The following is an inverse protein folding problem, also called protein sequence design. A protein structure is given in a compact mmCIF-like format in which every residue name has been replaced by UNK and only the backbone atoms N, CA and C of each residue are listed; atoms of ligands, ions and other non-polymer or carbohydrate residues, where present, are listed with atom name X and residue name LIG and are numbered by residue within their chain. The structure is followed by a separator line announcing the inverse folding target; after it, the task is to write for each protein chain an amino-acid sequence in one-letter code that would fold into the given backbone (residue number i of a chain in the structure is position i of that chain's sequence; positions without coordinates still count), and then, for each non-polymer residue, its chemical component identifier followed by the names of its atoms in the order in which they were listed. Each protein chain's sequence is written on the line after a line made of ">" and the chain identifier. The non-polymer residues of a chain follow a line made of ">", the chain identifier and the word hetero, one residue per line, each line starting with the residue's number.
data_IF_565764846632
#
_entry.id   IF_565764846632
#
_cell.length_a   1.000
_cell.length_b   1.000
_cell.length_c   1.000
_cell.angle_alpha   90.00
_cell.angle_beta   90.00
_cell.angle_gamma   90.00
#
_symmetry.space_group_name_H-M   'P 1'
#
loop_
_entity.id
_entity.type
_entity.pdbx_description
1 polymer ?
#
# COMPACT_ATOMS: atom_id res chain seq x y z
N UNK A 1 2.23 44.66 54.45
CA UNK A 1 1.70 43.85 53.64
C UNK A 1 3.16 43.15 53.01
N UNK A 2 2.91 41.57 53.36
CA UNK A 2 4.04 40.92 53.81
C UNK A 2 4.73 39.56 52.75
N UNK A 3 5.54 40.24 52.99
CA UNK A 3 6.62 39.70 51.90
C UNK A 3 6.73 37.90 51.60
N UNK A 4 6.54 37.15 52.98
CA UNK A 4 6.13 35.59 52.83
C UNK A 4 5.32 34.76 52.10
N UNK A 5 4.36 35.86 51.21
CA UNK A 5 3.15 35.34 50.69
C UNK A 5 3.62 35.00 49.27
N UNK A 6 4.56 35.72 48.91
CA UNK A 6 4.47 35.66 47.50
C UNK A 6 5.87 34.69 46.91
N UNK A 7 6.76 33.68 48.07
CA UNK A 7 6.72 32.72 47.96
C UNK A 7 6.90 31.40 47.94
N UNK A 8 5.28 31.64 48.35
CA UNK A 8 4.34 29.96 47.94
C UNK A 8 3.61 30.29 46.59
N UNK A 9 3.41 31.00 46.35
CA UNK A 9 2.45 31.21 44.96
C UNK A 9 3.38 31.01 43.81
N UNK A 10 4.61 31.18 43.72
CA UNK A 10 5.92 30.56 42.89
C UNK A 10 5.80 29.07 42.95
N UNK A 11 6.03 28.62 44.35
CA UNK A 11 5.87 27.08 44.09
C UNK A 11 4.68 26.49 43.24
N UNK A 12 3.63 26.48 43.13
CA UNK A 12 2.45 26.14 42.57
C UNK A 12 2.44 25.33 41.61
N UNK A 13 3.00 27.03 40.63
CA UNK A 13 3.06 26.66 39.14
C UNK A 13 4.00 25.78 38.45
N UNK A 14 5.06 25.76 39.43
CA UNK A 14 6.22 24.52 38.50
C UNK A 14 5.64 23.29 38.56
N UNK A 15 4.55 22.80 39.34
CA UNK A 15 3.96 21.24 39.55
C UNK A 15 3.06 20.70 38.61
N UNK A 16 2.79 21.94 37.43
CA UNK A 16 1.31 21.53 36.35
C UNK A 16 1.99 20.95 35.12
N UNK A 17 3.56 20.74 35.19
CA UNK A 17 4.17 20.14 33.74
C UNK A 17 4.34 18.95 33.21
N UNK A 18 4.35 17.77 34.17
CA UNK A 18 5.06 16.71 34.65
C UNK A 18 4.27 15.84 33.89
N UNK A 19 2.42 16.22 34.18
CA UNK A 19 1.29 15.26 32.85
C UNK A 19 1.28 15.05 31.61
N UNK A 20 2.08 15.08 31.15
CA UNK A 20 2.23 14.34 29.80
C UNK A 20 1.78 13.19 29.50
N UNK A 21 0.61 13.29 29.73
CA UNK A 21 -0.39 11.82 29.25
C UNK A 21 0.82 11.28 28.06
N UNK A 22 1.24 10.01 27.88
CA UNK A 22 1.70 9.57 26.46
C UNK A 22 0.22 9.02 25.60
N UNK A 23 -0.43 9.67 25.31
CA UNK A 23 -1.34 9.39 24.26
C UNK A 23 -0.35 8.75 23.19
N UNK A 24 -0.52 7.43 23.25
CA UNK A 24 0.22 6.18 22.30
C UNK A 24 -0.59 6.81 21.24
N UNK A 25 -0.30 8.30 20.30
CA UNK A 25 -1.11 8.70 19.19
C UNK A 25 -0.20 7.31 17.95
N UNK A 26 -1.28 6.46 17.73
CA UNK A 26 -0.88 5.74 16.60
C UNK A 26 0.12 6.09 15.90
N UNK A 27 0.99 5.43 15.13
CA UNK A 27 2.28 5.87 14.52
C UNK A 27 1.76 5.44 12.73
N UNK A 28 1.17 6.71 11.91
CA UNK A 28 0.98 6.72 10.51
C UNK A 28 2.77 6.98 9.96
N UNK A 29 3.00 6.48 9.32
CA UNK A 29 3.85 6.32 8.04
C UNK A 29 2.83 6.98 6.69
N UNK A 30 4.47 8.21 6.42
CA UNK A 30 3.69 8.92 5.13
C UNK A 30 3.15 7.74 4.05
N UNK A 31 2.11 8.79 3.10
CA UNK A 31 1.46 7.39 2.52
C UNK A 31 2.63 7.67 1.05
N UNK A 32 3.39 6.32 0.52
CA UNK A 32 4.30 6.12 -0.29
C UNK A 32 3.25 5.91 -2.26
N UNK A 33 3.14 6.27 -2.80
CA UNK A 33 2.85 6.73 -4.55
C UNK A 33 3.57 5.76 -4.80
N UNK A 34 2.91 4.38 -6.07
CA UNK A 34 3.38 3.56 -6.24
C UNK A 34 3.09 4.40 -8.28
N UNK A 35 3.81 4.95 -8.63
CA UNK A 35 3.54 5.47 -9.96
C UNK A 35 2.70 3.98 -11.05
N UNK A 36 1.54 4.00 -11.71
CA UNK A 36 1.84 2.95 -13.17
C UNK A 36 2.43 2.93 -14.24
N UNK A 37 2.95 1.71 -14.71
CA UNK A 37 4.36 1.70 -15.09
C UNK A 37 4.12 0.39 -15.90
N UNK A 38 4.23 0.43 -17.11
CA UNK A 38 4.21 -0.50 -18.06
C UNK A 38 4.47 -1.99 -17.53
N UNK A 39 2.96 -2.97 -17.18
CA UNK A 39 3.79 -4.00 -16.54
C UNK A 39 2.88 -5.20 -17.29
N UNK A 40 3.12 -5.60 -18.03
CA UNK A 40 2.00 -6.64 -19.16
C UNK A 40 3.34 -7.44 -20.08
N UNK A 41 2.25 -8.76 -19.79
CA UNK A 41 2.51 -9.64 -20.81
C UNK A 41 1.59 -9.72 -21.99
N UNK A 42 2.35 -10.82 -22.71
CA UNK A 42 1.48 -11.07 -24.09
C UNK A 42 0.10 -11.10 -24.27
N UNK A 43 -0.44 -9.93 -25.14
CA UNK A 43 -1.93 -9.50 -24.89
C UNK A 43 -2.46 -10.76 -26.27
N UNK A 44 -3.97 -11.05 -25.76
CA UNK A 44 -4.28 -11.75 -26.83
C UNK A 44 -5.89 -10.67 -27.23
N UNK A 45 -5.35 -10.76 -28.95
CA UNK A 45 -6.49 -9.78 -29.54
C UNK A 45 -8.21 -10.42 -29.46
N UNK A 46 -9.37 -9.61 -30.24
CA UNK A 46 -10.19 -10.15 -30.35
C UNK A 46 -10.68 -11.00 -31.31
N UNK A 47 -9.20 -11.83 -32.18
CA UNK A 47 -9.44 -13.28 -32.43
C UNK A 47 -9.15 -14.08 -31.65
N UNK A 48 -8.58 -13.97 -30.86
CA UNK A 48 -7.51 -15.07 -29.61
C UNK A 48 -6.35 -15.18 -30.57
N UNK A 49 -5.81 -14.33 -31.43
CA UNK A 49 -4.08 -14.67 -31.76
C UNK A 49 -3.37 -13.45 -30.72
N UNK A 50 -2.63 -14.80 -30.13
CA UNK A 50 -1.26 -13.61 -29.06
C UNK A 50 -0.54 -12.79 -29.97
N UNK A 51 -1.16 -11.26 -29.79
CA UNK A 51 0.12 -10.65 -30.19
C UNK A 51 1.10 -10.02 -29.26
N UNK A 52 1.79 -11.19 -29.53
CA UNK A 52 3.21 -10.58 -29.41
C UNK A 52 3.86 -9.14 -29.41
N UNK A 53 4.65 -8.70 -28.22
CA UNK A 53 5.40 -7.22 -28.73
C UNK A 53 4.23 -6.51 -28.29
N UNK A 54 3.05 -6.65 -27.95
CA UNK A 54 2.01 -5.60 -27.67
C UNK A 54 2.57 -4.52 -26.36
N UNK A 55 3.12 -3.74 -26.98
CA UNK A 55 4.05 -2.23 -25.85
C UNK A 55 2.60 -1.42 -25.19
N UNK A 56 1.22 -1.90 -25.01
CA UNK A 56 0.30 -0.83 -25.02
C UNK A 56 0.19 -1.70 -23.36
N UNK A 57 -0.07 -1.20 -22.39
CA UNK A 57 0.30 -1.02 -20.94
C UNK A 57 -1.39 -1.07 -20.88
N UNK A 58 -2.11 -1.03 -21.22
CA UNK A 58 -3.41 -1.15 -21.54
C UNK A 58 -4.27 -1.94 -22.45
N UNK A 59 -4.97 -3.37 -22.19
CA UNK A 59 -5.50 -4.16 -22.58
C UNK A 59 -7.37 -4.08 -22.67
N UNK A 60 -7.61 -3.77 -24.20
CA UNK A 60 -9.06 -4.00 -23.66
C UNK A 60 -9.63 -2.32 -23.75
N UNK A 61 -8.94 -1.33 -23.97
CA UNK A 61 -9.36 0.06 -23.88
C UNK A 61 -9.04 0.88 -22.02
N UNK A 62 -9.31 1.95 -21.82
CA UNK A 62 -9.14 3.01 -20.82
C UNK A 62 -9.73 2.48 -19.80
N UNK A 63 -10.73 1.68 -19.70
CA UNK A 63 -11.80 1.34 -18.90
C UNK A 63 -11.25 0.66 -17.60
N UNK A 64 -10.07 -0.06 -18.51
CA UNK A 64 -9.30 -1.09 -17.67
C UNK A 64 -7.92 -0.28 -16.67
N UNK A 65 -7.28 0.87 -17.24
CA UNK A 65 -6.49 1.79 -17.25
C UNK A 65 -6.65 1.86 -15.41
N UNK A 66 -5.12 1.80 -14.72
CA UNK A 66 -4.70 1.80 -13.80
C UNK A 66 -4.05 3.21 -13.75
N UNK A 67 -3.28 3.88 -12.65
CA UNK A 67 -2.69 5.17 -12.60
C UNK A 67 -1.85 5.23 -11.54
N UNK A 68 -2.46 4.39 -10.50
CA UNK A 68 -1.27 4.34 -9.26
C UNK A 68 -2.31 3.83 -8.25
N UNK A 69 -1.12 3.82 -7.19
CA UNK A 69 -1.48 2.88 -6.31
C UNK A 69 -0.74 3.74 -4.80
N UNK A 70 -1.64 3.82 -3.95
CA UNK A 70 -1.23 4.81 -2.35
C UNK A 70 -1.07 4.17 -1.89
N UNK A 71 -0.18 3.73 -0.31
CA UNK A 71 0.02 2.82 0.33
C UNK A 71 0.09 3.60 1.83
N UNK A 72 -0.18 3.40 2.72
CA UNK A 72 -0.11 4.32 4.25
C UNK A 72 0.31 2.85 5.50
N UNK A 73 1.08 2.28 5.97
CA UNK A 73 1.39 2.01 7.33
C UNK A 73 0.90 2.33 8.52
N UNK A 74 -0.25 2.10 8.98
CA UNK A 74 -0.36 2.97 10.67
C UNK A 74 -0.31 1.46 11.75
N UNK A 75 0.03 2.11 12.68
CA UNK A 75 0.17 0.98 14.38
C UNK A 75 -0.88 1.88 15.00
N UNK A 76 -1.94 1.00 15.58
CA UNK A 76 -2.66 1.47 16.56
C UNK A 76 -3.07 0.42 17.49
N UNK A 77 -2.65 1.10 18.89
CA UNK A 77 -2.77 -0.29 20.21
C UNK A 77 -2.44 -1.64 19.80
N UNK A 78 -1.02 -1.72 19.57
CA UNK A 78 -0.44 -2.85 19.17
C UNK A 78 -0.57 -2.97 17.66
N UNK A 79 -1.13 -3.14 17.02
CA UNK A 79 -1.86 -3.55 15.39
C UNK A 79 -1.43 -2.98 14.09
N UNK A 80 -0.72 -3.62 13.59
CA UNK A 80 -0.25 -2.75 12.39
C UNK A 80 -1.56 -3.04 11.23
N UNK A 81 -1.98 -2.27 10.39
CA UNK A 81 -2.62 -1.84 9.29
C UNK A 81 -1.49 -1.74 8.43
N UNK A 82 -2.35 -2.10 7.16
CA UNK A 82 -1.71 -1.12 5.47
C UNK A 82 -2.90 -1.30 5.26
N UNK A 83 -2.89 0.50 4.56
CA UNK A 83 -4.32 0.81 3.53
C UNK A 83 -3.67 1.18 2.35
N UNK A 84 -4.24 0.94 1.26
CA UNK A 84 -3.73 0.85 0.04
C UNK A 84 -5.24 0.82 -1.03
N UNK A 85 -4.77 2.03 -1.49
CA UNK A 85 -5.90 2.96 -2.36
C UNK A 85 -5.15 2.32 -4.15
N UNK A 86 -6.03 1.55 -4.97
CA UNK A 86 -5.50 1.48 -6.50
C UNK A 86 -6.58 2.52 -7.22
N UNK A 87 -6.30 3.61 -7.27
CA UNK A 87 -6.75 4.26 -8.41
C UNK A 87 -6.65 3.95 -10.02
N UNK A 88 -7.80 3.99 -10.37
CA UNK A 88 -8.35 2.82 -11.72
C UNK A 88 -9.42 3.49 -12.23
N UNK A 89 -9.90 3.29 -14.09
CA UNK A 89 -10.92 3.41 -14.12
C UNK A 89 -11.74 2.65 -14.08
N UNK A 90 -11.30 1.07 -13.56
CA UNK A 90 -12.16 -0.08 -13.42
C UNK A 90 -13.09 -0.10 -12.15
N UNK A 91 -12.78 0.75 -11.70
CA UNK A 91 -13.33 0.83 -10.05
C UNK A 91 -14.86 1.11 -10.12
N UNK A 92 -16.14 -0.03 -10.29
CA UNK A 92 -17.35 0.22 -10.12
C UNK A 92 -17.47 -0.74 -11.79
N UNK A 93 -16.48 -1.20 -12.27
CA UNK A 93 -16.99 -1.70 -13.41
C UNK A 93 -17.06 -3.58 -13.91
N UNK A 94 -16.93 -4.07 -12.65
CA UNK A 94 -16.49 -5.30 -12.41
C UNK A 94 -18.21 -5.67 -13.32
N UNK A 95 -18.38 -7.12 -13.70
CA UNK A 95 -19.05 -7.59 -14.48
C UNK A 95 -18.70 -8.95 -14.93
N UNK A 96 -18.14 -8.73 -16.08
CA UNK A 96 -17.67 -9.88 -17.22
C UNK A 96 -16.79 -10.02 -16.52
N UNK A 97 -15.84 -8.88 -15.88
CA UNK A 97 -14.30 -8.71 -15.52
C UNK A 97 -14.71 -8.72 -14.13
N UNK A 98 -13.43 -9.04 -12.88
CA UNK A 98 -14.00 -9.03 -11.46
C UNK A 98 -12.55 -8.41 -11.00
N UNK A 99 -12.64 -7.84 -9.45
CA UNK A 99 -11.52 -7.50 -9.10
C UNK A 99 -10.91 -8.60 -8.72
N UNK A 100 -9.41 -8.51 -8.98
CA UNK A 100 -8.29 -9.76 -8.54
C UNK A 100 -7.98 -9.36 -7.10
N UNK A 101 -6.99 -10.07 -6.62
CA UNK A 101 -6.38 -9.78 -5.06
C UNK A 101 -5.57 -9.17 -5.08
N UNK A 102 -5.37 -8.44 -3.66
CA UNK A 102 -3.57 -7.32 -3.72
C UNK A 102 -2.31 -8.54 -3.02
N UNK A 103 -1.76 -8.38 -4.09
CA UNK A 103 -0.66 -9.46 -3.18
C UNK A 103 0.28 -8.44 -2.80
N UNK A 104 0.84 -9.26 -1.72
CA UNK A 104 1.96 -8.85 -1.04
C UNK A 104 3.52 -9.27 -0.57
N UNK A 105 4.32 -9.13 -0.63
CA UNK A 105 5.95 -8.87 -0.37
C UNK A 105 6.57 -8.42 0.15
N UNK A 106 7.66 -8.97 1.42
CA UNK A 106 8.90 -8.21 1.70
C UNK A 106 9.66 -8.46 0.31
N UNK A 107 10.36 -7.19 0.16
CA UNK A 107 11.18 -6.39 -0.82
C UNK A 107 12.31 -7.71 -1.40
N UNK A 108 12.40 -8.02 -0.27
CA UNK A 108 14.11 -9.42 -0.10
C UNK A 108 13.13 -10.75 -1.26
N UNK A 109 12.23 -10.85 -1.53
CA UNK A 109 11.63 -11.85 -2.34
C UNK A 109 10.47 -11.07 -3.55
N UNK A 110 11.16 -9.89 -4.02
CA UNK A 110 10.68 -8.82 -4.72
C UNK A 110 11.87 -8.74 -5.69
N UNK A 111 11.74 -9.42 -7.61
CA UNK A 111 12.49 -9.17 -8.17
C UNK A 111 11.51 -8.81 -9.62
N UNK A 112 10.78 -7.78 -9.83
CA UNK A 112 10.51 -7.39 -10.56
C UNK A 112 11.34 -7.42 -12.36
N UNK A 113 12.62 -8.34 -12.33
CA UNK A 113 13.12 -8.30 -13.59
C UNK A 113 12.88 -9.70 -14.04
N UNK A 114 12.33 -9.71 -15.22
CA UNK A 114 12.38 -10.98 -16.35
C UNK A 114 13.37 -11.18 -16.65
N UNK A 115 14.24 -12.09 -16.25
CA UNK A 115 15.85 -12.41 -16.75
C UNK A 115 15.74 -12.94 -17.82
N UNK A 116 15.91 -11.75 -18.83
CA UNK A 116 16.73 -11.89 -20.03
C UNK A 116 17.42 -10.77 -20.86
N UNK A 117 18.17 -10.87 -20.29
CA UNK A 117 19.12 -9.83 -21.29
C UNK A 117 19.76 -9.71 -22.46
N UNK A 118 18.62 -9.71 -23.55
CA UNK A 118 19.20 -9.65 -24.82
C UNK A 118 20.37 -8.11 -24.73
N UNK A 119 21.30 -8.41 -25.59
CA UNK A 119 22.13 -7.49 -25.24
C UNK A 119 21.88 -5.99 -25.88
N UNK A 120 21.24 -5.32 -25.40
CA UNK A 120 21.09 -3.75 -25.95
C UNK A 120 20.29 -3.05 -25.55
N UNK A 121 19.37 -3.78 -24.85
CA UNK A 121 17.83 -2.89 -24.26
C UNK A 121 18.10 -2.26 -23.28
N UNK A 122 18.14 -0.78 -22.42
CA UNK A 122 18.30 -0.23 -21.13
C UNK A 122 17.10 0.10 -20.71
N UNK A 123 15.98 -0.56 -20.53
CA UNK A 123 14.45 -0.82 -20.03
C UNK A 123 14.46 -1.79 -19.21
N UNK A 124 14.23 -2.14 -18.37
CA UNK A 124 13.96 -3.15 -17.41
C UNK A 124 12.83 -4.32 -17.96
N UNK A 125 12.17 -3.77 -18.58
CA UNK A 125 10.37 -4.26 -18.96
C UNK A 125 10.50 -4.73 -20.48
N UNK A 126 11.43 -4.25 -21.66
CA UNK A 126 11.22 -3.77 -22.70
C UNK A 126 11.39 -5.04 -23.66
N UNK A 127 11.72 -6.14 -23.21
CA UNK A 127 12.42 -7.49 -24.10
C UNK A 127 11.44 -8.57 -23.80
N UNK A 128 9.89 -8.41 -23.84
CA UNK A 128 9.09 -9.64 -23.56
C UNK A 128 8.50 -10.60 -24.91
N UNK A 129 9.28 -11.15 -25.61
CA UNK A 129 8.65 -12.20 -26.53
C UNK A 129 8.91 -13.41 -26.31
N UNK A 130 9.00 -13.60 -25.13
CA UNK A 130 9.00 -15.07 -24.08
C UNK A 130 8.77 -14.72 -22.42
N UNK A 131 7.37 -14.44 -22.12
CA UNK A 131 6.76 -15.30 -21.10
C UNK A 131 6.65 -16.74 -21.61
N UNK A 132 7.40 -17.28 -21.52
CA UNK A 132 7.29 -19.18 -21.12
C UNK A 132 7.06 -19.33 -19.80
N UNK A 133 6.07 -19.85 -19.70
CA UNK A 133 5.21 -20.22 -18.06
C UNK A 133 6.06 -19.05 -16.89
N UNK A 134 5.91 -18.12 -17.34
CA UNK A 134 7.49 -17.16 -16.51
C UNK A 134 6.44 -15.63 -15.81
N UNK A 135 4.86 -15.97 -15.40
CA UNK A 135 4.02 -15.03 -15.00
C UNK A 135 3.32 -15.89 -14.05
N UNK A 136 4.29 -16.88 -13.51
CA UNK A 136 4.47 -17.00 -12.02
C UNK A 136 4.92 -17.09 -10.58
N UNK A 137 5.46 -15.71 -10.47
CA UNK A 137 6.15 -15.30 -9.92
C UNK A 137 8.13 -16.19 -9.91
N UNK A 138 8.40 -16.79 -11.19
CA UNK A 138 9.77 -17.07 -10.55
C UNK A 138 10.76 -16.06 -10.27
N UNK A 139 10.46 -15.17 -10.71
CA UNK A 139 11.52 -14.19 -9.29
C UNK A 139 10.53 -13.49 -8.67
N UNK A 140 9.87 -12.84 -8.22
CA UNK A 140 8.96 -12.26 -7.02
C UNK A 140 8.12 -13.19 -6.68
N UNK A 141 8.03 -13.54 -5.45
CA UNK A 141 7.59 -14.75 -4.63
C UNK A 141 6.92 -14.33 -3.98
N UNK A 142 4.98 -13.56 -3.81
CA UNK A 142 4.13 -13.18 -3.31
C UNK A 142 4.19 -14.19 -2.26
N UNK A 143 4.16 -13.15 -0.37
CA UNK A 143 4.16 -14.39 0.42
C UNK A 143 2.84 -14.42 0.98
N UNK A 144 2.34 -13.17 0.53
CA UNK A 144 0.71 -12.90 1.08
C UNK A 144 -0.20 -12.48 0.13
N UNK A 145 -1.36 -12.75 -0.02
CA UNK A 145 -2.45 -12.04 -0.81
C UNK A 145 -3.80 -11.60 -0.08
N UNK A 146 -4.50 -10.59 -0.17
CA UNK A 146 -5.25 -10.23 0.56
C UNK A 146 -6.61 -10.44 -0.70
N UNK A 147 -7.54 -11.55 -0.28
CA UNK A 147 -8.06 -12.14 -0.86
C UNK A 147 -9.78 -11.26 -0.94
N UNK A 148 -10.22 -10.74 -1.68
CA UNK A 148 -11.50 -10.20 -1.70
C UNK A 148 -12.89 -10.42 -1.86
N UNK A 149 -12.34 -12.16 -1.92
CA UNK A 149 -13.94 -12.93 -1.83
C UNK A 149 -14.00 -13.64 -0.76
N UNK A 150 -13.47 -13.10 0.00
CA UNK A 150 -13.61 -13.68 1.64
C UNK A 150 -15.36 -13.89 2.00
N UNK A 151 -15.74 -15.48 2.31
CA UNK A 151 -17.20 -15.72 2.69
C UNK A 151 -18.47 -14.70 2.12
N UNK A 152 -18.65 -14.27 0.75
CA UNK A 152 -19.27 -13.96 -0.23
C UNK A 152 -19.04 -13.38 -1.32
N UNK A 153 -19.68 -14.11 -2.54
CA UNK A 153 -19.10 -13.77 -3.83
C UNK A 153 -19.12 -12.02 -4.31
N UNK A 154 -18.57 -11.67 -3.53
CA UNK A 154 -18.45 -10.13 -3.52
C UNK A 154 -17.93 -9.51 -4.67
N UNK A 155 -16.69 -10.19 -5.28
CA UNK A 155 -15.81 -9.82 -6.48
C UNK A 155 -16.23 -9.31 -7.57
N UNK A 156 -17.47 -10.22 -7.82
CA UNK A 156 -18.17 -9.97 -9.20
C UNK A 156 -19.40 -8.95 -8.77
N UNK A 157 -20.27 -8.89 -8.01
CA UNK A 157 -21.15 -8.18 -7.75
C UNK A 157 -21.08 -6.33 -7.91
N UNK A 158 -19.81 -5.80 -7.13
CA UNK A 158 -19.59 -4.55 -6.53
C UNK A 158 -19.69 -3.16 -6.95
N UNK A 159 -20.34 -2.73 -7.82
CA UNK A 159 -20.20 -1.74 -8.90
C UNK A 159 -20.18 -0.67 -8.38
N UNK A 160 -20.49 -0.76 -6.83
CA UNK A 160 -20.16 0.57 -5.68
C UNK A 160 -20.54 -0.19 -4.37
N UNK A 161 -19.94 0.04 -3.48
CA UNK A 161 -19.44 -0.82 -1.67
C UNK A 161 -18.87 0.15 -0.75
N UNK A 162 -19.01 -0.32 -0.02
CA UNK A 162 -18.18 0.33 1.65
C UNK A 162 -18.25 -0.92 2.37
N UNK A 163 -17.03 -1.03 3.18
CA UNK A 163 -16.63 -2.09 3.98
C UNK A 163 -16.82 -3.85 3.54
N UNK A 164 -16.63 -4.16 2.16
CA UNK A 164 -16.66 -5.79 2.00
C UNK A 164 -15.39 -6.63 2.84
N UNK A 165 -16.13 -7.69 3.22
CA UNK A 165 -15.13 -7.98 4.51
C UNK A 165 -13.78 -9.01 3.10
N UNK A 166 -12.86 -8.70 3.15
CA UNK A 166 -11.64 -9.63 2.94
C UNK A 166 -10.84 -10.47 3.80
N UNK A 167 -9.93 -11.42 3.35
CA UNK A 167 -8.73 -11.99 4.40
C UNK A 167 -7.68 -12.03 3.35
N UNK A 168 -6.68 -12.02 4.56
CA UNK A 168 -5.11 -11.73 4.21
C UNK A 168 -4.47 -13.53 4.27
N UNK A 169 -4.09 -14.00 3.43
CA UNK A 169 -3.68 -15.64 3.45
C UNK A 169 -2.60 -15.31 3.13
N UNK A 170 -2.09 -16.02 3.69
CA UNK A 170 -0.09 -16.51 3.18
C UNK A 170 -0.23 -17.72 2.08
N UNK A 171 1.04 -17.37 1.00
CA UNK A 171 0.49 -18.58 0.11
C UNK A 171 1.86 -19.32 0.52
N UNK A 172 1.55 -20.60 0.25
CA UNK A 172 2.44 -21.99 0.73
C UNK A 172 3.68 -21.66 -0.71
N UNK A 173 4.92 -21.58 -0.60
CA UNK A 173 5.86 -21.68 -1.09
C UNK A 173 6.43 -22.50 -2.34
N UNK A 174 5.85 -23.45 -1.49
CA UNK A 174 6.10 -24.96 -1.97
C UNK A 174 4.70 -25.55 -2.97
N UNK A 175 4.05 -24.69 -2.99
CA UNK A 175 2.56 -25.18 -3.80
C UNK A 175 1.95 -23.87 -4.40
N UNK A 176 3.06 -23.22 -4.63
CA UNK A 176 2.50 -21.68 -5.51
C UNK A 176 2.17 -21.52 -6.28
N UNK A 177 1.66 -22.93 -7.13
CA UNK A 177 0.76 -23.11 -8.34
C UNK A 177 -0.81 -23.21 -8.19
N UNK A 178 -0.67 -23.78 -6.84
CA UNK A 178 -2.07 -24.86 -6.30
C UNK A 178 -2.18 -23.13 -5.70
N UNK A 179 -1.97 -22.40 -5.06
CA UNK A 179 -2.02 -21.43 -4.09
C UNK A 179 -2.24 -20.46 -4.60
N UNK A 180 -2.14 -19.89 -6.42
CA UNK A 180 -2.51 -19.09 -7.00
C UNK A 180 -2.88 -19.12 -7.86
N UNK A 181 -4.26 -17.99 -8.46
CA UNK A 181 -4.61 -18.52 -10.03
C UNK A 181 -4.59 -17.59 -10.99
N UNK A 182 -4.10 -17.81 -12.05
CA UNK A 182 -4.04 -16.57 -13.48
C UNK A 182 -5.07 -16.23 -14.23
N UNK A 183 -4.82 -15.58 -15.14
CA UNK A 183 -6.15 -14.56 -15.53
C UNK A 183 -6.90 -15.82 -16.50
N UNK A 184 -6.15 -16.64 -16.98
CA UNK A 184 -6.36 -18.01 -18.30
C UNK A 184 -6.69 -18.94 -17.33
N UNK A 185 -6.36 -19.21 -15.77
CA UNK A 185 -7.10 -20.51 -15.11
C UNK A 185 -8.95 -19.83 -14.60
N UNK A 186 -8.68 -18.33 -14.27
CA UNK A 186 -10.04 -17.98 -13.66
C UNK A 186 -10.99 -17.98 -14.40
N UNK A 187 -12.15 -18.67 -14.18
CA UNK A 187 -12.92 -19.20 -15.49
C UNK A 187 -14.36 -18.27 -16.02
N UNK A 188 -14.03 -16.90 -15.73
CA UNK A 188 -15.11 -15.88 -16.53
C UNK A 188 -14.39 -15.33 -17.55
N UNK A 189 -13.07 -15.46 -16.95
CA UNK A 189 -12.17 -14.53 -18.42
C UNK A 189 -11.89 -15.03 -19.92
N UNK A 190 -13.11 -15.66 -20.52
CA UNK A 190 -13.17 -16.40 -21.75
C UNK A 190 -13.06 -14.98 -22.78
N UNK A 191 -13.00 -14.01 -22.10
CA UNK A 191 -13.46 -13.00 -23.36
C UNK A 191 -12.34 -12.49 -23.91
N UNK A 192 -12.37 -11.42 -25.01
CA UNK A 192 -10.90 -11.14 -25.63
C UNK A 192 -10.92 -9.94 -25.08
N UNK A 193 -8.98 -9.50 -25.41
CA UNK A 193 -8.58 -8.47 -24.75
C UNK A 193 -8.13 -8.83 -23.22
N UNK A 194 -7.98 -9.75 -23.05
CA UNK A 194 -7.04 -10.09 -21.69
C UNK A 194 -5.29 -10.70 -21.59
N UNK A 195 -5.02 -10.38 -20.41
CA UNK A 195 -3.74 -10.78 -20.24
C UNK A 195 -3.37 -12.34 -19.23
N UNK A 196 -3.57 -13.39 -20.22
CA UNK A 196 -3.62 -14.54 -19.64
C UNK A 196 -2.88 -14.94 -18.56
N UNK A 197 -1.55 -14.75 -18.50
CA UNK A 197 -0.39 -15.29 -17.87
C UNK A 197 -0.41 -14.40 -16.28
N UNK A 198 -0.90 -13.63 -16.22
CA UNK A 198 -0.93 -13.09 -15.09
C UNK A 198 -1.21 -13.65 -13.92
N UNK A 199 -0.84 -13.36 -12.67
CA UNK A 199 -1.76 -14.09 -11.33
C UNK A 199 -1.94 -12.86 -10.99
N UNK A 200 -3.52 -13.03 -10.63
CA UNK A 200 -4.84 -12.06 -10.25
C UNK A 200 -5.31 -12.31 -9.17
N UNK A 201 -4.86 -13.66 -8.55
CA UNK A 201 -5.76 -14.17 -7.16
C UNK A 201 -5.20 -15.52 -6.37
N UNK A 202 -5.45 -15.39 -4.80
CA UNK A 202 -4.80 -16.38 -4.26
C UNK A 202 -6.06 -17.70 -4.24
N UNK A 203 -5.53 -18.94 -4.23
CA UNK A 203 -6.58 -20.07 -3.99
C UNK A 203 -6.83 -20.68 -2.67
N UNK A 204 -6.67 -19.96 -1.83
CA UNK A 204 -6.79 -20.16 -0.34
C UNK A 204 -7.50 -19.52 0.72
N UNK A 205 -7.86 -20.26 1.52
CA UNK A 205 -8.94 -19.57 2.61
C UNK A 205 -8.11 -18.89 3.64
N UNK A 206 -8.63 -17.54 4.13
CA UNK A 206 -7.61 -16.90 5.16
C UNK A 206 -8.81 -17.11 6.55
N UNK A 207 -8.18 -15.90 7.38
CA UNK A 207 -8.99 -15.58 8.23
C UNK A 207 -9.40 -13.76 7.80
N UNK A 208 -10.51 -13.40 8.20
CA UNK A 208 -11.38 -11.88 8.29
C UNK A 208 -10.20 -11.60 9.04
N UNK A 209 -9.27 -10.32 8.29
CA UNK A 209 -8.51 -9.53 8.99
C UNK A 209 -8.26 -8.57 8.23
N UNK A 210 -9.47 -7.93 7.42
CA UNK A 210 -9.34 -6.55 6.43
C UNK A 210 -10.83 -6.34 6.00
N UNK A 211 -11.35 -5.30 5.76
CA UNK A 211 -12.02 -4.71 4.42
C UNK A 211 -11.74 -4.17 3.29
N UNK A 212 -12.36 -3.94 2.43
CA UNK A 212 -12.24 -3.17 0.73
C UNK A 212 -13.37 -2.82 0.06
N UNK A 213 -13.34 -1.70 -0.45
CA UNK A 213 -14.32 -1.09 -0.82
C UNK A 213 -14.02 -0.35 -2.37
N UNK A 214 -14.91 -0.13 -3.15
CA UNK A 214 -15.33 0.73 -4.40
C UNK A 214 -16.19 1.80 -4.35
N UNK A 215 -15.02 2.76 -4.98
CA UNK A 215 -15.21 4.03 -5.16
C UNK A 215 -15.81 4.09 -6.59
N UNK A 216 -16.67 4.25 -7.72
CA UNK A 216 -17.11 3.95 -8.74
C UNK A 216 -16.24 4.91 -9.68
N UNK A 217 -15.62 4.68 -10.67
CA UNK A 217 -14.97 5.22 -11.29
C UNK A 217 -13.22 6.27 -10.92
N UNK A 218 -13.26 5.96 -9.73
CA UNK A 218 -11.81 6.49 -8.82
C UNK A 218 -11.13 5.79 -8.55
N UNK A 219 -11.45 4.81 -7.34
CA UNK A 219 -10.64 3.76 -6.58
C UNK A 219 -10.72 2.78 -6.14
N UNK A 220 -9.98 1.72 -5.82
CA UNK A 220 -10.44 0.29 -5.40
C UNK A 220 -9.47 0.43 -3.98
N UNK A 221 -10.12 0.36 -2.74
CA UNK A 221 -9.51 0.57 -1.07
C UNK A 221 -9.31 -0.62 -0.93
N UNK A 222 -8.05 -0.83 -0.11
CA UNK A 222 -8.14 -2.23 1.01
C UNK A 222 -7.33 -1.45 2.41
N UNK A 223 -8.14 -2.17 3.32
CA UNK A 223 -7.57 -1.94 5.12
C UNK A 223 -7.18 -3.54 5.53
N UNK A 224 -6.29 -3.63 5.89
CA UNK A 224 -5.80 -4.98 6.03
C UNK A 224 -5.00 -4.95 7.21
N UNK A 225 -5.29 -5.83 8.24
CA UNK A 225 -4.55 -6.03 9.40
C UNK A 225 -3.51 -6.71 8.81
N UNK A 226 -2.30 -6.78 9.24
CA UNK A 226 -1.09 -7.25 8.94
C UNK A 226 -0.42 -7.75 10.12
N UNK A 227 -0.82 -7.15 11.63
CA UNK A 227 -0.21 -8.20 12.76
C UNK A 227 -0.11 -9.12 12.42
N UNK A 228 1.28 -9.63 12.87
CA UNK A 228 1.79 -10.91 13.53
C UNK A 228 2.26 -11.62 12.14
N UNK A 229 1.94 -10.75 10.60
CA UNK A 229 2.67 -10.98 9.53
C UNK A 229 4.15 -10.76 9.57
N UNK A 230 5.31 -11.03 8.42
CA UNK A 230 6.15 -10.72 8.50
C UNK A 230 6.59 -9.12 7.98
N UNK A 231 5.34 -8.47 7.62
CA UNK A 231 5.05 -7.35 7.26
C UNK A 231 4.75 -6.64 7.92
N UNK A 232 4.41 -6.76 8.96
CA UNK A 232 4.16 -5.40 10.06
C UNK A 232 5.37 -4.92 10.49
N UNK A 233 6.95 -5.60 10.50
CA UNK A 233 7.62 -5.05 11.00
C UNK A 233 8.62 -4.55 9.65
N UNK A 234 8.28 -5.12 8.27
CA UNK A 234 8.98 -4.74 7.24
C UNK A 234 9.09 -3.17 6.91
N UNK A 235 10.48 -2.89 6.42
CA UNK A 235 11.20 -1.61 6.27
C UNK A 235 10.53 -0.84 4.84
N UNK A 236 10.18 -1.90 3.58
CA UNK A 236 9.96 -2.04 2.38
C UNK A 236 8.39 -3.26 2.28
N UNK A 237 7.41 -2.88 1.59
CA UNK A 237 6.18 -3.85 1.05
C UNK A 237 6.36 -4.11 -0.29
N UNK A 238 6.97 -4.65 -1.17
CA UNK A 238 6.37 -4.97 -2.35
C UNK A 238 4.88 -5.44 -2.92
N UNK A 239 3.88 -4.47 -3.45
CA UNK A 239 2.60 -5.01 -3.34
C UNK A 239 2.40 -5.12 -5.32
N UNK A 240 1.19 -5.88 -5.57
CA UNK A 240 0.94 -5.95 -7.01
C UNK A 240 -0.61 -6.12 -6.49
N UNK A 241 -1.40 -5.86 -7.76
CA UNK A 241 -2.88 -5.32 -7.91
C UNK A 241 -2.86 -5.74 -9.34
N UNK A 242 -4.42 -6.44 -9.61
CA UNK A 242 -4.70 -6.69 -11.17
C UNK A 242 -6.17 -6.87 -10.55
N UNK A 243 -7.01 -6.26 -11.92
CA UNK A 243 -8.30 -7.07 -11.83
C UNK A 243 -7.91 -8.69 -12.43
N UNK A 244 -8.92 -10.01 -12.81
CA UNK A 244 -9.28 -10.53 -12.58
C UNK A 244 -8.62 -11.21 -14.67
N UNK A 245 -9.17 -10.60 -15.20
CA UNK A 245 -8.66 -10.22 -16.50
C UNK A 245 -7.23 -9.91 -16.87
N UNK A 246 -6.58 -9.19 -15.80
CA UNK A 246 -4.88 -8.93 -16.44
C UNK A 246 -4.80 -7.48 -16.90
N UNK A 247 -5.75 -7.27 -17.53
CA UNK A 247 -5.76 -6.12 -18.65
C UNK A 247 -4.67 -4.81 -18.22
N UNK A 248 -4.60 -4.61 -17.04
CA UNK A 248 -3.44 -3.70 -16.22
C UNK A 248 -3.33 -4.17 -15.36
N UNK A 249 -1.92 -3.70 -14.68
CA UNK A 249 -1.57 -4.47 -13.66
C UNK A 249 -0.31 -3.06 -12.91
N UNK A 250 -0.58 -2.72 -11.87
CA UNK A 250 0.20 -1.96 -10.95
C UNK A 250 0.87 -3.05 -9.92
N UNK A 251 2.65 -2.42 -9.94
CA UNK A 251 3.44 -3.61 -8.99
C UNK A 251 4.48 -2.43 -8.96
N UNK A 252 4.54 -2.45 -7.56
CA UNK A 252 6.15 -1.48 -7.12
C UNK A 252 6.24 -1.83 -5.24
N UNK A 253 7.18 -0.99 -4.69
CA UNK A 253 7.71 -1.12 -3.70
C UNK A 253 7.19 0.09 -3.32
N UNK A 254 6.49 0.00 -1.97
CA UNK A 254 6.41 0.99 -0.89
C UNK A 254 7.10 0.97 0.55
N UNK A 255 8.19 2.13 0.77
CA UNK A 255 8.72 2.09 1.54
C UNK A 255 8.33 2.76 3.16
N UNK A 256 8.67 2.78 4.39
CA UNK A 256 8.24 2.49 5.52
C UNK A 256 9.37 3.41 6.08
N UNK A 257 9.37 4.40 7.41
CA UNK A 257 10.46 4.39 8.32
C UNK A 257 10.32 3.36 9.08
N UNK A 258 11.42 2.93 9.21
CA UNK A 258 11.88 1.82 9.99
C UNK A 258 11.80 2.03 11.47
N UNK A 259 10.83 1.75 12.12
CA UNK A 259 10.18 1.63 13.64
C UNK A 259 10.45 3.08 14.19
N UNK A 260 11.08 4.34 13.42
CA UNK A 260 11.54 5.50 14.06
C UNK A 260 9.88 6.32 13.79
N UNK A 261 9.56 6.73 15.16
CA UNK A 261 8.37 7.45 15.17
C UNK A 261 8.96 8.77 13.81
N UNK A 262 9.00 8.98 12.58
CA UNK A 262 8.66 10.09 11.98
C UNK A 262 7.37 10.99 12.57
N UNK A 263 8.13 11.87 13.22
CA UNK A 263 7.20 13.05 14.09
C UNK A 263 7.09 13.68 12.96
N UNK A 264 5.49 14.07 12.75
CA UNK A 264 5.41 15.55 11.85
C UNK A 264 6.24 16.49 11.82
N UNK A 265 6.96 16.82 11.22
CA UNK A 265 7.93 17.89 11.42
C UNK A 265 6.94 18.81 11.10
N UNK A 266 6.10 19.39 11.08
CA UNK A 266 4.99 20.79 11.68
C UNK A 266 5.63 21.04 13.29
N UNK A 267 5.97 19.84 14.55
CA UNK A 267 5.40 19.96 15.46
C UNK A 267 6.12 19.88 16.08
N UNK A 268 7.92 20.09 15.23
CA UNK A 268 9.45 19.98 16.09
C UNK A 268 9.69 21.52 15.13
N UNK A 269 9.33 21.93 14.60
CA UNK A 269 9.47 23.26 14.57
C UNK A 269 8.89 24.32 15.42
N UNK A 270 7.41 23.99 15.50
CA UNK A 270 7.09 24.64 16.76
C UNK A 270 7.26 24.86 17.95
N UNK A 271 7.63 23.99 18.19
CA UNK A 271 8.59 23.61 19.98
C UNK A 271 9.55 24.25 19.47
N UNK A 272 10.75 23.72 18.61
CA UNK A 272 11.63 24.43 18.74
C UNK A 272 11.63 26.23 18.50
N UNK A 273 10.76 26.57 17.95
CA UNK A 273 10.78 28.12 17.78
C UNK A 273 9.78 28.68 19.16
N UNK A 274 8.67 27.69 19.66
CA UNK A 274 8.43 27.85 21.29
C UNK A 274 9.77 28.27 22.23
N UNK A 275 10.66 27.16 21.97
CA UNK A 275 11.76 26.99 22.92
C UNK A 275 12.79 28.71 22.96
N UNK A 276 12.83 28.53 21.41
CA UNK A 276 13.79 30.00 21.04
C UNK A 276 12.92 31.23 21.46
N UNK A 277 11.46 31.35 21.25
CA UNK A 277 10.98 32.45 21.54
C UNK A 277 11.12 32.69 23.59
N UNK A 278 11.06 31.37 24.27
CA UNK A 278 11.27 31.19 25.22
C UNK A 278 12.13 32.02 26.04
N UNK A 279 13.35 31.73 25.76
CA UNK A 279 14.87 31.77 26.01
C UNK A 279 15.12 33.48 25.61
N UNK A 280 14.57 33.75 24.31
CA UNK A 280 14.28 35.36 24.01
C UNK A 280 13.91 36.45 24.97
N UNK A 281 12.51 35.64 25.09
CA UNK A 281 12.02 36.18 26.48
C UNK A 281 12.59 36.37 27.83
N UNK A 282 12.97 35.10 28.05
CA UNK A 282 14.02 35.16 29.16
C UNK A 282 15.13 36.39 29.61
N UNK A 283 15.84 36.28 27.88
CA UNK A 283 16.50 37.21 28.15
C UNK A 283 16.58 38.64 28.91
N UNK A 284 15.71 39.33 27.74
CA UNK A 284 14.62 40.18 28.22
C UNK A 284 14.63 40.80 29.26
N UNK A 285 14.07 39.87 30.12
CA UNK A 285 13.63 40.24 31.70
C UNK A 285 15.05 40.56 32.56
N UNK A 286 15.78 39.52 32.55
CA UNK A 286 17.49 39.86 32.60
C UNK A 286 17.96 41.10 32.83
N UNK A 287 17.73 41.73 31.26
CA UNK A 287 18.67 42.80 31.19
C UNK A 287 17.50 43.73 32.01
N UNK A 288 16.15 44.22 31.96
CA UNK A 288 15.18 45.07 32.55
C UNK A 288 15.73 45.31 34.12
N UNK A 289 16.21 43.92 34.77
CA UNK A 289 16.25 43.99 36.13
C UNK A 289 17.67 44.91 36.89
N UNK A 290 18.91 45.22 35.65
CA UNK A 290 19.91 45.83 35.61
C UNK A 290 20.23 46.80 35.79
N UNK A 291 19.08 47.60 35.35
CA UNK A 291 18.55 48.75 35.20
C UNK A 291 17.87 49.64 36.32
N UNK A 292 17.69 48.44 37.62
CA UNK A 292 16.73 49.27 38.64
C UNK A 292 17.56 48.85 40.10
N UNK A 293 18.94 48.70 39.70
CA UNK A 293 20.15 48.68 41.56
C UNK A 293 20.85 49.93 41.32
#
# INVERSE_FOLDING_TARGET
>A
MDMKNAKQLIALTAMLLCGTSATYAGSVSPTATIADNYIGARYYDYSGNGVKDSTRDVAGGSDYQIHSMDVTRSVNAGRTYLDVQVNTNFAGKAGAFHYGDLFLTDVANYDPYVGYLDSGISNGYSADSRFGTADMGQNTRWLYAFDVDYGSSSRADNTSGVNHTGALVEIDQNRYSQDTTTAREYPSDSGSGYRPDQIVMANKEGTENGYWSVTHGDYVSFHIDISGTSLASAGQIALRWAMTCGNDIIEGIASFPNGGATVPEPAAYMLMLAGLAGLGYSRRRRSARVMTA
#
